data_IF_920629209655
#
_entry.id   IF_920629209655
#
_cell.length_a   1.000
_cell.length_b   1.000
_cell.length_c   1.000
_cell.angle_alpha   90.00
_cell.angle_beta   90.00
_cell.angle_gamma   90.00
#
_symmetry.space_group_name_H-M   'P 1'
#
loop_
_entity.id
_entity.type
_entity.pdbx_description
1 polymer ?
#
# COMPACT_ATOMS: atom_id res chain seq x y z
N UNK A 1 -10.19 -8.67 -20.99
CA UNK A 1 -9.84 -9.23 -19.75
C UNK A 1 -9.11 -8.68 -18.86
N UNK A 2 -9.86 -8.58 -17.40
CA UNK A 2 -9.29 -7.59 -16.87
C UNK A 2 -8.11 -8.64 -15.87
N UNK A 3 -6.41 -8.75 -16.17
CA UNK A 3 -6.03 -9.15 -15.25
C UNK A 3 -6.20 -9.23 -14.03
N UNK A 4 -6.61 -10.50 -13.08
CA UNK A 4 -6.91 -10.20 -11.58
C UNK A 4 -5.33 -10.23 -11.01
N UNK A 5 -4.89 -9.45 -10.64
CA UNK A 5 -3.39 -9.00 -10.47
C UNK A 5 -3.47 -9.65 -8.95
N UNK A 6 -2.70 -10.98 -8.98
CA UNK A 6 -2.26 -11.66 -7.92
C UNK A 6 -1.42 -10.62 -6.73
N UNK A 7 -1.87 -9.98 -5.71
CA UNK A 7 -1.25 -9.13 -4.71
C UNK A 7 -0.18 -10.35 -3.76
N UNK A 8 0.93 -10.52 -3.08
CA UNK A 8 0.94 -10.74 -2.13
C UNK A 8 0.73 -10.84 -1.18
N UNK A 9 1.14 -11.29 0.41
CA UNK A 9 0.48 -10.68 1.55
C UNK A 9 1.25 -9.61 1.75
N UNK A 10 2.63 -9.54 1.33
CA UNK A 10 3.34 -8.21 1.83
C UNK A 10 3.67 -8.01 0.69
N UNK A 11 3.56 -6.22 0.72
CA UNK A 11 3.86 -5.44 -1.06
C UNK A 11 4.72 -4.55 -0.38
N UNK A 12 5.49 -4.42 -1.30
CA UNK A 12 6.90 -3.57 -1.80
C UNK A 12 6.05 -2.26 -1.73
N UNK A 13 6.89 -0.90 -1.69
CA UNK A 13 6.22 0.20 -1.96
C UNK A 13 5.38 0.74 -3.27
N UNK A 14 6.30 -0.44 -4.87
CA UNK A 14 5.42 -0.31 -5.82
C UNK A 14 4.09 -0.73 -5.50
N UNK A 15 4.82 -2.21 -5.26
CA UNK A 15 3.28 -2.81 -4.68
C UNK A 15 2.16 -2.00 -4.59
N UNK A 16 2.33 -1.64 -3.24
CA UNK A 16 1.51 -0.75 -2.33
C UNK A 16 1.02 -0.06 -3.14
N UNK A 17 1.92 0.56 -3.94
CA UNK A 17 0.90 1.90 -4.94
C UNK A 17 -0.55 0.70 -6.07
N UNK A 18 0.42 -0.05 -7.00
CA UNK A 18 -0.74 -0.68 -7.63
C UNK A 18 -1.60 -1.64 -6.90
N UNK A 19 -1.66 -1.45 -5.95
CA UNK A 19 -2.77 -2.01 -5.15
C UNK A 19 -3.64 -0.81 -4.79
N UNK A 20 -3.28 -0.06 -4.17
CA UNK A 20 -4.41 1.18 -3.94
C UNK A 20 -5.12 1.63 -4.79
N UNK A 21 -4.51 1.08 -6.40
CA UNK A 21 -4.90 1.78 -7.78
C UNK A 21 -5.94 0.66 -7.93
N UNK A 22 -5.79 -0.59 -7.85
CA UNK A 22 -6.56 -1.72 -8.13
C UNK A 22 -8.01 -1.54 -7.63
N UNK A 23 -7.82 -1.02 -6.28
CA UNK A 23 -9.14 -0.87 -5.24
C UNK A 23 -9.78 0.13 -6.01
N UNK A 24 -9.32 0.95 -6.86
CA UNK A 24 -10.33 2.64 -7.17
C UNK A 24 -9.52 3.89 -6.77
N UNK A 25 -8.40 3.77 -6.13
CA UNK A 25 -7.56 4.82 -5.92
C UNK A 25 -6.40 5.28 -6.59
N UNK A 26 -6.70 5.52 -8.09
CA UNK A 26 -6.50 5.94 -9.40
C UNK A 26 -5.08 7.14 -9.26
N UNK A 27 -5.08 8.31 -8.36
CA UNK A 27 -4.56 8.59 -7.73
C UNK A 27 -3.42 8.62 -6.83
N UNK A 28 -3.51 7.48 -6.22
CA UNK A 28 -2.43 6.57 -5.35
C UNK A 28 -0.84 6.89 -5.42
N UNK A 29 -0.30 7.37 -5.42
CA UNK A 29 1.49 7.79 -5.86
C UNK A 29 2.22 7.17 -4.14
N UNK A 30 3.70 6.79 -4.55
CA UNK A 30 4.31 6.22 -3.25
C UNK A 30 4.23 7.27 -2.45
N UNK A 31 4.01 8.85 -2.50
CA UNK A 31 4.24 9.89 -1.58
C UNK A 31 2.57 9.28 -0.95
N UNK A 32 1.38 9.48 -1.20
CA UNK A 32 0.80 8.50 -1.10
C UNK A 32 0.90 7.62 0.05
N UNK A 33 1.43 6.55 0.02
CA UNK A 33 1.64 5.52 0.97
C UNK A 33 2.49 6.10 1.66
N UNK A 34 3.90 6.74 1.40
CA UNK A 34 4.73 7.21 2.64
C UNK A 34 4.01 8.42 3.29
N UNK A 35 3.01 9.66 3.19
CA UNK A 35 2.36 10.28 3.85
C UNK A 35 1.75 9.64 4.42
N UNK A 36 0.72 9.04 4.87
CA UNK A 36 -0.12 7.71 5.84
C UNK A 36 0.27 7.19 6.56
N UNK A 37 1.59 6.55 6.02
CA UNK A 37 2.82 5.64 7.22
C UNK A 37 3.54 6.46 8.16
N UNK A 38 4.28 7.46 7.41
CA UNK A 38 5.23 8.50 8.25
C UNK A 38 4.40 9.83 8.78
N UNK A 39 3.28 10.64 8.58
CA UNK A 39 2.67 11.96 8.57
C UNK A 39 1.29 11.62 9.25
N UNK A 40 0.44 11.32 8.87
CA UNK A 40 -0.67 10.77 9.13
C UNK A 40 -1.00 9.78 10.15
N UNK A 41 -0.11 9.07 10.21
CA UNK A 41 -0.32 7.56 10.95
C UNK A 41 -1.64 6.71 10.84
N UNK A 42 -2.11 6.83 9.87
CA UNK A 42 -3.14 6.36 9.39
C UNK A 42 -2.68 4.66 8.25
N UNK A 43 -1.42 4.82 8.31
CA UNK A 43 -0.87 3.13 7.91
C UNK A 43 0.48 2.90 8.63
N UNK A 44 0.36 1.49 9.33
CA UNK A 44 1.57 1.71 10.07
C UNK A 44 2.66 1.74 9.50
N UNK A 45 3.72 1.98 9.89
CA UNK A 45 5.22 2.14 9.55
C UNK A 45 5.74 0.46 8.74
N UNK A 46 6.20 0.65 7.93
CA UNK A 46 6.68 -0.19 6.97
C UNK A 46 7.65 -1.18 7.66
N UNK A 47 7.71 -2.84 7.51
CA UNK A 47 8.58 -3.57 7.85
C UNK A 47 9.70 -3.95 6.80
N UNK A 48 11.16 -3.43 7.60
CA UNK A 48 12.21 -3.53 6.46
C UNK A 48 12.44 -5.14 6.25
N UNK A 49 12.57 -5.22 5.13
CA UNK A 49 12.91 -6.79 4.79
C UNK A 49 14.05 -6.62 3.46
N UNK A 50 15.74 -6.90 4.06
CA UNK A 50 16.64 -6.61 3.40
C UNK A 50 16.61 -5.16 2.94
N UNK A 51 16.56 -4.30 2.05
CA UNK A 51 16.50 -2.80 1.19
C UNK A 51 15.42 -2.25 1.51
N UNK A 52 14.26 -3.16 1.35
CA UNK A 52 13.09 -2.86 0.66
C UNK A 52 12.17 -2.62 2.20
N UNK A 53 11.28 -1.70 1.70
CA UNK A 53 9.81 -1.10 3.13
C UNK A 53 9.06 -1.72 2.42
N UNK A 54 8.41 -2.67 3.27
CA UNK A 54 7.03 -3.73 2.94
C UNK A 54 5.71 -3.46 3.56
N UNK A 55 4.37 -3.24 3.23
CA UNK A 55 3.15 -3.45 3.94
C UNK A 55 2.56 -4.50 4.25
N UNK A 56 1.76 -4.74 5.25
CA UNK A 56 0.76 -6.22 4.26
C UNK A 56 -0.62 -5.25 3.48
N UNK A 57 -1.18 -6.48 3.23
CA UNK A 57 -2.41 -6.07 2.16
C UNK A 57 -3.76 -5.72 3.32
N UNK A 58 -3.70 -6.46 4.29
CA UNK A 58 -4.45 -5.91 5.58
C UNK A 58 -4.29 -4.53 5.77
N UNK A 59 -3.01 -3.86 6.12
CA UNK A 59 -2.76 -2.71 6.52
C UNK A 59 -3.20 -1.79 5.20
N UNK A 60 -3.28 -2.10 4.37
CA UNK A 60 -3.48 -0.77 3.00
C UNK A 60 -5.32 -1.51 2.84
N UNK A 61 -5.82 -2.45 3.07
CA UNK A 61 -7.31 -2.38 2.95
C UNK A 61 -7.93 -1.34 4.55
N UNK A 62 -6.99 -1.62 5.31
CA UNK A 62 -7.21 -0.68 6.72
C UNK A 62 -7.02 1.20 6.30
N UNK A 63 -6.52 1.28 5.85
CA UNK A 63 -6.22 2.69 4.98
C UNK A 63 -7.56 3.43 4.56
N UNK A 64 -7.53 2.03 3.35
CA UNK A 64 -8.92 2.34 2.45
C UNK A 64 -10.11 2.52 2.85
N UNK A 65 -10.60 1.93 4.07
CA UNK A 65 -11.52 2.30 4.79
C UNK A 65 -11.34 3.10 6.11
N UNK A 66 -10.18 4.04 6.23
CA UNK A 66 -9.77 5.18 7.28
C UNK A 66 -9.96 6.33 6.41
N UNK A 67 -10.50 6.37 4.43
CA UNK A 67 -10.15 7.54 3.82
C UNK A 67 -11.97 8.09 3.54
#
# INVERSE_FOLDING_TARGET
>A
MTRTASFAQYLDLQEAVRYLNSLGFTAATVETVKYHAYYTGKLPRPKILGRKAHWSREALDALVEAL
#
